data_IF_652532187665
#
_entry.id   IF_652532187665
#
_cell.length_a   1.000
_cell.length_b   1.000
_cell.length_c   1.000
_cell.angle_alpha   90.00
_cell.angle_beta   90.00
_cell.angle_gamma   90.00
#
_symmetry.space_group_name_H-M   'P 1'
#
loop_
_entity.id
_entity.type
_entity.pdbx_description
1 polymer ?
#
# COMPACT_ATOMS: atom_id res chain seq x y z
N UNK A 1 19.22 28.11 6.73
CA UNK A 1 19.80 27.20 6.85
C UNK A 1 18.64 25.83 6.14
N UNK A 2 17.88 25.90 4.82
CA UNK A 2 16.89 24.67 4.97
C UNK A 2 17.25 23.28 5.12
N UNK A 3 17.20 22.99 5.86
CA UNK A 3 17.45 21.73 6.24
C UNK A 3 15.84 20.88 5.58
N UNK A 4 16.27 20.93 4.45
CA UNK A 4 15.33 19.27 3.50
C UNK A 4 14.95 17.99 4.55
N UNK A 5 13.82 18.28 4.92
CA UNK A 5 13.64 17.13 6.14
C UNK A 5 12.89 16.09 4.33
N UNK A 6 14.24 15.47 4.60
CA UNK A 6 14.01 13.86 3.72
C UNK A 6 12.62 13.40 4.60
N UNK A 7 11.83 13.23 4.63
CA UNK A 7 10.36 12.87 5.26
C UNK A 7 10.73 11.34 4.93
N UNK A 8 11.45 10.77 5.62
CA UNK A 8 12.03 8.84 6.24
C UNK A 8 10.02 9.09 6.22
N UNK A 9 9.36 8.36 5.01
CA UNK A 9 8.14 8.19 4.90
C UNK A 9 8.02 6.91 5.94
N UNK A 10 7.22 7.27 6.56
CA UNK A 10 6.93 6.35 8.02
C UNK A 10 6.42 4.65 7.05
N UNK A 11 7.38 3.39 7.32
CA UNK A 11 7.01 2.24 7.29
C UNK A 11 6.01 1.71 7.96
N UNK A 12 5.08 1.00 7.37
CA UNK A 12 4.14 0.19 8.06
C UNK A 12 4.07 -1.43 7.94
N UNK A 13 3.66 -2.42 8.79
CA UNK A 13 3.34 -3.17 8.05
C UNK A 13 2.38 -3.73 7.32
N UNK A 14 2.82 -4.31 6.89
CA UNK A 14 1.12 -5.00 5.65
C UNK A 14 0.31 -5.52 6.46
N UNK A 15 0.30 -5.81 7.64
CA UNK A 15 -1.07 -6.09 8.38
C UNK A 15 -1.76 -4.96 8.56
N UNK A 16 -1.37 -3.67 8.80
CA UNK A 16 -1.34 -2.38 9.14
C UNK A 16 -1.95 -1.25 8.18
N UNK A 17 -1.24 -1.81 6.91
CA UNK A 17 -1.68 -1.50 5.21
C UNK A 17 -2.73 -2.12 4.72
N UNK A 18 -2.79 -3.49 5.49
CA UNK A 18 -4.04 -4.24 5.10
C UNK A 18 -5.64 -3.86 5.60
N UNK A 19 -5.40 -3.90 7.01
CA UNK A 19 -6.47 -3.04 7.60
C UNK A 19 -6.84 -2.06 7.27
N UNK A 20 -6.15 -0.92 6.61
CA UNK A 20 -6.57 0.28 6.38
C UNK A 20 -6.64 0.27 4.42
N UNK A 21 -6.46 -0.70 4.09
CA UNK A 21 -6.43 -0.96 2.42
C UNK A 21 -8.29 -1.34 2.17
N UNK A 22 -8.61 -1.07 3.19
CA UNK A 22 -10.40 -1.57 3.09
C UNK A 22 -11.25 -0.15 3.12
N UNK A 23 -10.56 1.03 3.64
CA UNK A 23 -10.90 1.79 4.27
C UNK A 23 -10.43 3.47 3.30
N UNK A 24 -9.07 3.04 3.09
CA UNK A 24 -8.27 4.10 1.86
C UNK A 24 -8.63 3.52 0.37
N UNK A 25 -8.43 2.18 0.26
CA UNK A 25 -7.65 1.60 -1.40
C UNK A 25 -9.64 1.55 -2.17
N UNK A 26 -11.12 1.03 -0.88
CA UNK A 26 -11.88 0.45 -1.50
C UNK A 26 -11.78 -1.42 -1.97
N UNK A 27 -10.38 -1.80 -1.76
CA UNK A 27 -10.48 -2.94 -1.98
C UNK A 27 -10.89 -4.07 -0.80
N UNK A 28 -11.84 -4.78 -1.20
CA UNK A 28 -12.27 -5.57 -0.30
C UNK A 28 -10.79 -6.84 0.24
N UNK A 29 -11.36 -7.51 1.50
CA UNK A 29 -10.31 -8.24 1.87
C UNK A 29 -9.42 -9.25 1.06
N UNK A 30 -10.42 -9.84 0.72
CA UNK A 30 -9.40 -11.01 -0.39
C UNK A 30 -8.30 -10.33 -1.73
N UNK A 31 -9.21 -9.10 -2.00
CA UNK A 31 -8.46 -8.06 -3.28
C UNK A 31 -7.17 -7.48 -2.48
N UNK A 32 -7.22 -6.60 -1.62
CA UNK A 32 -6.34 -6.60 -0.46
C UNK A 32 -4.87 -7.65 -0.40
N UNK A 33 -5.58 -8.71 0.19
CA UNK A 33 -4.46 -9.90 0.46
C UNK A 33 -4.02 -10.26 -0.72
N UNK A 34 -4.46 -10.23 -2.20
CA UNK A 34 -3.66 -10.28 -3.11
C UNK A 34 -3.08 -9.91 -3.77
N UNK A 35 -3.83 -8.51 -3.35
CA UNK A 35 -2.65 -7.31 -3.77
C UNK A 35 -1.09 -7.31 -2.99
N UNK A 36 -1.49 -7.25 -1.99
CA UNK A 36 -0.61 -7.65 -0.44
C UNK A 36 0.28 -8.51 -0.70
N UNK A 37 0.08 -9.70 -1.69
CA UNK A 37 0.01 -11.23 -1.08
C UNK A 37 2.18 -11.36 -1.22
N UNK A 38 2.46 -10.63 -2.54
CA UNK A 38 3.32 -10.50 -2.92
C UNK A 38 4.38 -9.47 -2.71
N UNK A 39 3.82 -8.50 -1.99
CA UNK A 39 4.46 -7.03 -1.15
C UNK A 39 5.06 -7.35 -0.01
N UNK A 40 5.97 -6.66 0.18
CA UNK A 40 7.13 -7.17 1.98
C UNK A 40 6.26 -7.03 2.65
N UNK A 41 6.84 -7.18 3.76
CA UNK A 41 6.81 -7.36 5.07
C UNK A 41 5.90 -5.86 5.97
N UNK A 42 6.86 -4.79 5.69
CA UNK A 42 7.25 -4.02 5.80
C UNK A 42 7.07 -2.98 4.71
N UNK A 43 6.26 -1.82 4.46
CA UNK A 43 6.36 -0.76 2.97
C UNK A 43 5.94 0.54 3.83
N UNK A 44 5.63 1.63 2.58
CA UNK A 44 5.55 3.01 3.02
C UNK A 44 3.66 2.62 2.64
N UNK A 45 2.97 3.75 2.88
CA UNK A 45 2.36 3.83 2.25
C UNK A 45 1.99 4.22 0.66
N UNK A 46 2.96 5.10 0.19
CA UNK A 46 2.51 5.36 -1.32
C UNK A 46 3.26 3.95 -1.92
N UNK A 47 4.19 3.13 -1.14
CA UNK A 47 4.53 1.52 -1.91
C UNK A 47 2.85 0.99 -2.00
N UNK A 48 1.95 0.94 -1.34
CA UNK A 48 0.99 0.28 -1.02
C UNK A 48 -0.05 0.88 -1.72
N UNK A 49 0.06 2.06 -2.20
CA UNK A 49 -0.65 2.80 -3.03
C UNK A 49 -0.57 2.51 -4.72
N UNK A 50 0.72 2.12 -4.99
CA UNK A 50 1.45 1.60 -6.26
C UNK A 50 0.89 0.22 -6.62
N UNK A 51 1.08 -0.72 -5.27
CA UNK A 51 0.60 -2.24 -5.63
C UNK A 51 -1.25 -2.12 -5.90
N UNK A 52 -2.08 -1.01 -5.49
CA UNK A 52 -3.07 -1.29 -5.46
C UNK A 52 -3.51 -0.64 -6.72
N UNK A 53 -2.81 0.64 -7.25
CA UNK A 53 -2.84 0.55 -8.28
C UNK A 53 -2.56 -0.03 -9.48
N UNK A 54 -1.37 -1.09 -9.66
CA UNK A 54 -1.10 -2.23 -10.72
C UNK A 54 -2.27 -2.99 -10.50
N UNK A 55 -2.62 -3.39 -9.23
CA UNK A 55 -3.94 -4.51 -9.31
C UNK A 55 -4.92 -3.85 -10.09
N UNK A 56 -5.50 -2.97 -9.64
CA UNK A 56 -6.86 -2.29 -10.17
C UNK A 56 -6.42 -2.01 -12.16
N UNK A 57 -5.37 -1.96 -12.48
CA UNK A 57 -4.90 -1.71 -13.93
C UNK A 57 -5.01 -3.37 -14.37
N UNK A 58 -4.93 -4.31 -13.58
CA UNK A 58 -4.65 -5.54 -14.46
C UNK A 58 -6.04 -6.53 -14.44
N UNK A 59 -6.75 -5.80 -13.38
CA UNK A 59 -8.35 -6.47 -13.21
C UNK A 59 -9.17 -5.61 -14.29
N UNK A 60 -8.73 -4.51 -14.65
CA UNK A 60 -9.84 -3.87 -15.59
C UNK A 60 -9.92 -4.25 -16.70
N UNK A 61 -9.49 -5.95 -17.36
CA UNK A 61 -8.84 -6.28 -18.70
C UNK A 61 -10.00 -7.17 -18.95
#
# INVERSE_FOLDING_TARGET
>A
MSRKQEQEKPTYKKEQILQVAEQKFGLNRTEAIATFFDAPDEMTVDQAEEFVKKFKERTVK
#
